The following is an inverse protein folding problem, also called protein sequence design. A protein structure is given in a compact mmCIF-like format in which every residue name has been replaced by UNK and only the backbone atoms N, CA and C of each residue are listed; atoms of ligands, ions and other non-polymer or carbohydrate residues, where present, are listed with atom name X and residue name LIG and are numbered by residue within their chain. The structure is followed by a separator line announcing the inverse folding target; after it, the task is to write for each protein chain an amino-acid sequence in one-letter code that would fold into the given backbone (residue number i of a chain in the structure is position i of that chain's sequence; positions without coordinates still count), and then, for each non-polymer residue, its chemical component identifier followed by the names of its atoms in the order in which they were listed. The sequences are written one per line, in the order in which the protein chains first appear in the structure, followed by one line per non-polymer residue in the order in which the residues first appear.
data_IF_151996941363
#
_entry.id   IF_151996941363
#
_cell.length_a   1.000
_cell.length_b   1.000
_cell.length_c   1.000
_cell.angle_alpha   90.00
_cell.angle_beta   90.00
_cell.angle_gamma   90.00
#
_symmetry.space_group_name_H-M   'P 1'
#
loop_
_entity.id
_entity.type
_entity.pdbx_description
1 polymer ?
#
# COMPACT_ATOMS: atom_id res chain seq x y z
N UNK A 1 -37.19 -3.59 49.93
CA UNK A 1 -37.77 -4.87 49.37
C UNK A 1 -38.63 -4.84 48.46
N UNK A 2 -38.39 -5.14 47.50
CA UNK A 2 -38.28 -6.54 46.55
C UNK A 2 -37.35 -6.55 45.75
N UNK A 3 -36.23 -6.60 45.50
CA UNK A 3 -35.48 -7.32 44.25
C UNK A 3 -36.51 -7.89 43.03
N UNK A 4 -35.65 -7.43 41.72
CA UNK A 4 -35.56 -8.79 40.48
C UNK A 4 -36.82 -8.91 39.92
N UNK A 5 -36.68 -8.78 38.38
CA UNK A 5 -36.80 -9.36 37.31
C UNK A 5 -36.05 -8.28 36.21
N UNK A 6 -34.51 -9.34 35.98
CA UNK A 6 -34.07 -9.87 34.77
C UNK A 6 -34.86 -9.91 33.45
N UNK A 7 -35.24 -8.85 32.59
CA UNK A 7 -35.37 -8.88 31.26
C UNK A 7 -34.68 -8.90 30.66
N UNK A 8 -34.00 -10.83 30.44
CA UNK A 8 -33.08 -11.02 29.49
C UNK A 8 -33.88 -11.21 28.20
N UNK A 9 -33.92 -9.97 27.30
CA UNK A 9 -34.15 -10.53 26.19
C UNK A 9 -33.57 -12.29 25.56
N UNK A 10 -33.91 -13.16 24.66
CA UNK A 10 -33.43 -13.88 23.87
C UNK A 10 -32.50 -13.67 22.90
N UNK A 11 -31.63 -14.14 23.23
CA UNK A 11 -30.48 -13.12 21.99
C UNK A 11 -31.01 -13.49 20.47
N UNK A 12 -31.47 -14.75 20.67
CA UNK A 12 -32.72 -15.33 19.47
C UNK A 12 -33.24 -14.34 18.86
N UNK A 13 -33.91 -13.04 19.61
CA UNK A 13 -34.94 -11.90 19.25
C UNK A 13 -34.06 -11.18 18.10
N UNK A 14 -32.92 -10.81 18.89
CA UNK A 14 -31.96 -9.64 18.40
C UNK A 14 -31.34 -9.65 17.18
N UNK A 15 -30.83 -11.15 16.93
CA UNK A 15 -29.92 -11.48 15.71
C UNK A 15 -31.15 -12.13 14.88
N UNK A 16 -32.19 -12.14 14.56
CA UNK A 16 -32.80 -12.97 13.71
C UNK A 16 -33.07 -12.70 12.21
N UNK A 17 -32.59 -13.63 11.30
CA UNK A 17 -32.16 -12.34 9.74
C UNK A 17 -33.64 -12.47 9.31
N UNK A 18 -33.91 -11.46 8.54
CA UNK A 18 -35.10 -11.67 7.93
C UNK A 18 -35.63 -12.54 6.43
N UNK A 19 -36.37 -12.97 6.75
CA UNK A 19 -36.86 -14.08 5.90
C UNK A 19 -36.05 -13.71 4.08
N UNK A 20 -36.13 -12.53 3.77
CA UNK A 20 -35.98 -12.74 2.37
C UNK A 20 -34.47 -11.56 2.67
N UNK A 21 -33.47 -11.51 3.66
CA UNK A 21 -32.12 -10.96 3.16
C UNK A 21 -31.41 -11.60 2.22
N UNK A 22 -30.52 -11.11 1.89
CA UNK A 22 -29.10 -11.76 1.18
C UNK A 22 -28.64 -12.58 1.66
N UNK A 23 -28.22 -13.93 1.49
CA UNK A 23 -27.34 -14.72 2.46
C UNK A 23 -26.49 -14.19 2.35
N UNK A 24 -25.49 -14.86 3.86
CA UNK A 24 -24.81 -13.90 4.58
C UNK A 24 -23.78 -14.63 3.94
N UNK A 25 -22.70 -14.26 4.05
CA UNK A 25 -20.96 -14.85 3.66
C UNK A 25 -21.00 -15.76 3.65
N UNK A 26 -21.25 -16.38 5.08
CA UNK A 26 -20.84 -17.92 5.71
C UNK A 26 -21.37 -18.73 4.71
N UNK A 27 -23.04 -18.62 4.53
CA UNK A 27 -23.81 -19.58 3.73
C UNK A 27 -23.56 -18.93 2.00
N UNK A 28 -23.14 -18.24 1.77
CA UNK A 28 -22.78 -18.44 0.15
C UNK A 28 -21.68 -19.24 -0.03
N UNK A 29 -20.64 -19.20 1.34
CA UNK A 29 -19.59 -19.66 1.03
C UNK A 29 -19.53 -20.97 1.24
N UNK A 30 -20.88 -21.31 1.96
CA UNK A 30 -21.29 -23.49 2.08
C UNK A 30 -21.82 -23.95 0.46
N UNK A 31 -22.50 -22.81 0.16
CA UNK A 31 -22.87 -22.88 -0.92
C UNK A 31 -21.94 -22.78 -2.13
N UNK A 32 -21.37 -22.35 -2.32
CA UNK A 32 -20.02 -22.62 -3.37
C UNK A 32 -18.95 -23.61 -2.83
N UNK A 33 -18.77 -23.81 -1.85
CA UNK A 33 -18.14 -25.18 -1.18
C UNK A 33 -18.77 -26.64 -1.43
N UNK A 34 -20.02 -26.92 -1.70
CA UNK A 34 -20.39 -27.42 -1.78
C UNK A 34 -20.71 -27.72 -3.39
N UNK A 35 -20.88 -26.64 -4.06
CA UNK A 35 -20.63 -26.73 -5.71
C UNK A 35 -19.21 -26.83 -6.10
N UNK A 36 -17.88 -27.24 -5.09
CA UNK A 36 -16.70 -27.77 -6.01
C UNK A 36 -16.71 -29.05 -5.44
N UNK A 37 -17.70 -29.45 -4.85
CA UNK A 37 -17.42 -31.04 -4.41
C UNK A 37 -18.51 -31.46 -5.58
N UNK A 38 -19.41 -31.41 -5.86
CA UNK A 38 -20.35 -31.41 -6.69
C UNK A 38 -20.11 -31.67 -7.91
N UNK A 39 -19.39 -30.66 -8.75
CA UNK A 39 -19.11 -30.15 -10.06
C UNK A 39 -17.23 -30.17 -9.80
N UNK A 40 -16.91 -31.31 -10.61
CA UNK A 40 -15.44 -31.09 -10.85
C UNK A 40 -14.35 -30.37 -11.75
N UNK A 41 -15.60 -29.94 -12.90
CA UNK A 41 -15.31 -28.49 -14.09
C UNK A 41 -15.24 -27.05 -13.47
N UNK A 42 -16.09 -26.92 -12.49
CA UNK A 42 -16.28 -25.97 -11.67
C UNK A 42 -15.03 -25.65 -10.98
N UNK A 43 -14.82 -26.87 -10.04
CA UNK A 43 -13.81 -27.23 -9.10
C UNK A 43 -12.78 -26.78 -9.82
N UNK A 44 -12.33 -27.42 -10.39
CA UNK A 44 -10.80 -27.10 -11.88
C UNK A 44 -11.10 -25.55 -12.34
N UNK A 45 -11.66 -24.94 -12.51
CA UNK A 45 -11.83 -23.78 -13.32
C UNK A 45 -11.51 -22.55 -11.63
N UNK A 46 -12.38 -23.11 -10.48
CA UNK A 46 -12.75 -22.47 -8.94
C UNK A 46 -11.02 -22.41 -8.68
N UNK A 47 -10.32 -23.52 -9.06
CA UNK A 47 -9.29 -24.01 -8.51
C UNK A 47 -7.62 -23.32 -9.06
N UNK A 48 -7.84 -23.08 -10.69
CA UNK A 48 -7.40 -22.50 -11.56
C UNK A 48 -6.93 -21.40 -11.28
N UNK A 49 -8.83 -20.26 -11.41
CA UNK A 49 -8.33 -19.14 -10.68
C UNK A 49 -8.05 -18.66 -9.82
N UNK A 50 -8.77 -19.53 -8.76
CA UNK A 50 -8.29 -19.66 -7.44
C UNK A 50 -6.78 -19.82 -6.73
N UNK A 51 -5.43 -20.33 -8.43
CA UNK A 51 -4.22 -20.21 -8.10
C UNK A 51 -3.89 -19.13 -8.28
N UNK A 52 -4.81 -18.00 -8.93
CA UNK A 52 -4.32 -16.96 -9.02
C UNK A 52 -5.06 -15.68 -8.28
N UNK A 53 -6.12 -16.44 -7.54
CA UNK A 53 -6.80 -15.17 -6.62
C UNK A 53 -7.35 -15.31 -5.05
N UNK A 54 -6.82 -17.31 -5.06
CA UNK A 54 -6.88 -16.82 -3.28
C UNK A 54 -5.62 -16.25 -2.82
N UNK A 55 -6.13 -15.84 -1.83
CA UNK A 55 -5.32 -14.86 -0.55
C UNK A 55 -3.52 -15.67 -0.76
N UNK A 56 -2.65 -14.82 -0.63
CA UNK A 56 -1.41 -15.16 -0.47
C UNK A 56 -1.24 -15.47 0.24
N UNK A 57 -1.69 -16.38 1.19
CA UNK A 57 -0.66 -17.03 2.09
C UNK A 57 0.36 -17.19 1.09
N UNK A 58 1.10 -15.66 1.27
CA UNK A 58 2.98 -15.80 0.67
C UNK A 58 3.44 -16.76 1.73
N UNK A 59 4.37 -17.51 0.68
CA UNK A 59 5.14 -18.06 1.84
C UNK A 59 6.27 -16.75 2.15
N UNK A 60 5.25 -17.01 3.78
CA UNK A 60 6.06 -15.69 4.96
C UNK A 60 7.81 -16.23 4.83
N UNK A 61 8.62 -15.67 3.83
CA UNK A 61 9.74 -15.88 3.91
C UNK A 61 10.56 -15.54 5.43
N UNK A 62 10.14 -14.91 6.01
CA UNK A 62 10.40 -14.97 7.70
C UNK A 62 9.68 -13.57 8.09
N UNK A 63 9.89 -13.03 9.40
CA UNK A 63 10.08 -12.16 10.26
C UNK A 63 10.94 -11.19 10.10
N UNK A 64 11.05 -9.95 9.57
CA UNK A 64 12.16 -9.33 9.61
C UNK A 64 12.91 -9.39 11.44
N UNK A 65 13.85 -9.47 11.72
CA UNK A 65 14.68 -9.69 13.04
C UNK A 65 14.04 -8.32 13.83
N UNK A 66 13.66 -8.68 15.03
CA UNK A 66 13.45 -7.57 16.26
C UNK A 66 15.00 -6.82 15.80
N UNK A 67 14.96 -5.51 15.70
CA UNK A 67 15.60 -4.30 16.35
C UNK A 67 16.01 -4.25 17.81
N UNK A 68 17.01 -5.28 18.28
CA UNK A 68 17.51 -4.92 19.94
C UNK A 68 17.52 -3.79 20.52
N UNK A 69 17.38 -2.72 19.77
CA UNK A 69 18.13 -1.12 19.77
C UNK A 69 16.29 -0.41 20.14
N UNK A 70 15.48 -1.32 19.96
CA UNK A 70 14.02 -0.50 20.43
C UNK A 70 13.97 -0.53 21.76
N UNK A 71 13.26 0.46 22.14
CA UNK A 71 12.97 1.14 23.61
C UNK A 71 11.65 -0.61 23.59
N UNK A 72 11.65 -1.23 25.24
CA UNK A 72 10.37 -1.70 24.95
C UNK A 72 9.55 -1.75 25.90
N UNK A 73 8.41 -2.00 25.45
CA UNK A 73 6.84 -1.67 25.89
C UNK A 73 6.27 -2.92 25.74
N UNK A 74 5.83 -3.01 26.78
CA UNK A 74 4.65 -4.68 27.00
C UNK A 74 4.05 -4.54 26.25
N UNK A 75 3.39 -4.87 25.93
CA UNK A 75 1.62 -5.56 24.71
C UNK A 75 0.94 -5.62 25.79
N UNK A 76 -0.28 -4.41 26.27
CA UNK A 76 -1.54 -4.56 27.36
C UNK A 76 -2.94 -5.65 26.65
N UNK A 77 -2.86 -6.85 27.27
CA UNK A 77 -4.14 -7.76 26.66
C UNK A 77 -5.20 -7.66 27.42
N UNK A 78 -6.59 -7.14 26.41
CA UNK A 78 -6.51 -8.15 25.03
C UNK A 78 -5.58 -7.32 24.04
N UNK A 79 -5.68 -7.53 22.68
CA UNK A 79 -5.04 -6.96 21.90
C UNK A 79 -5.34 -7.73 20.91
N UNK A 80 -5.09 -7.15 19.39
CA UNK A 80 -5.91 -7.70 18.75
C UNK A 80 -3.99 -7.72 17.03
N UNK A 81 -3.98 -8.48 15.97
CA UNK A 81 -3.02 -8.31 15.31
C UNK A 81 -3.79 -8.44 13.69
N UNK A 82 -3.22 -7.26 13.17
CA UNK A 82 -3.95 -7.02 11.73
C UNK A 82 -3.06 -7.35 10.74
N UNK A 83 -3.44 -8.18 9.68
CA UNK A 83 -2.00 -8.12 8.36
C UNK A 83 -3.09 -7.04 7.50
N UNK A 84 -2.32 -6.48 7.06
CA UNK A 84 -2.43 -4.82 6.13
C UNK A 84 -1.30 -5.27 5.12
N UNK A 85 -1.82 -5.25 3.95
CA UNK A 85 -1.30 -5.06 2.20
C UNK A 85 -1.41 -4.19 2.21
N UNK A 86 -0.08 -3.62 1.39
CA UNK A 86 0.23 -2.54 0.55
C UNK A 86 0.31 -3.31 -0.75
N UNK A 87 -0.30 -2.35 -1.56
CA UNK A 87 -0.13 -2.67 -3.49
C UNK A 87 0.52 -1.63 -4.07
N UNK A 88 0.93 -2.03 -4.86
CA UNK A 88 1.84 -1.14 -5.90
C UNK A 88 0.57 0.06 -6.00
N UNK A 89 1.32 1.30 -6.53
CA UNK A 89 0.54 2.19 -6.57
C UNK A 89 0.18 1.91 -8.30
N UNK A 90 -1.32 2.34 -8.71
CA UNK A 90 -1.66 2.26 -10.23
C UNK A 90 -1.19 3.59 -10.25
N UNK A 91 -0.20 3.45 -11.32
CA UNK A 91 0.25 4.02 -12.70
C UNK A 91 -0.60 3.84 -13.53
N UNK A 92 -1.97 4.88 -13.79
CA UNK A 92 -2.32 5.49 -15.56
C UNK A 92 -1.54 5.27 -16.47
N UNK A 93 -0.99 4.16 -17.09
CA UNK A 93 -0.66 4.31 -18.38
C UNK A 93 -0.97 5.23 -19.13
N UNK A 94 -0.52 6.55 -19.27
CA UNK A 94 -1.13 7.20 -20.19
C UNK A 94 -0.81 6.89 -21.69
N UNK A 95 -0.91 5.92 -22.16
CA UNK A 95 -0.75 5.03 -23.17
C UNK A 95 -2.32 4.52 -23.26
N UNK A 96 -2.99 5.21 -24.38
CA UNK A 96 -3.93 4.33 -24.83
C UNK A 96 -3.44 3.71 -25.53
N UNK A 97 -3.07 2.22 -25.09
CA UNK A 97 -2.82 0.57 -25.68
C UNK A 97 -4.43 0.43 -26.32
N UNK A 98 -4.36 0.25 -27.60
CA UNK A 98 -6.01 -0.10 -28.30
C UNK A 98 -5.82 -1.51 -27.74
N UNK A 99 -5.69 -1.98 -27.26
CA UNK A 99 -6.61 -3.87 -26.50
C UNK A 99 -7.00 -3.63 -25.22
N UNK A 100 -8.22 -3.78 -25.46
CA UNK A 100 -8.84 -4.04 -23.99
C UNK A 100 -8.85 -5.22 -23.79
N UNK A 101 -7.76 -5.93 -23.03
CA UNK A 101 -8.03 -7.24 -21.99
C UNK A 101 -6.62 -7.27 -21.23
N UNK A 102 -6.63 -6.50 -20.11
CA UNK A 102 -5.72 -7.61 -18.77
C UNK A 102 -6.86 -6.76 -17.63
N UNK A 103 -6.73 -7.90 -16.57
CA UNK A 103 -7.91 -7.35 -15.04
C UNK A 103 -6.30 -6.59 -15.02
N UNK A 104 -6.39 -5.47 -14.24
CA UNK A 104 -5.10 -4.80 -13.34
C UNK A 104 -4.52 -6.22 -12.81
N UNK A 105 -2.97 -5.92 -13.19
CA UNK A 105 -2.53 -6.73 -12.14
C UNK A 105 -1.61 -6.18 -10.62
N UNK A 106 -2.83 -6.51 -9.83
CA UNK A 106 -2.59 -6.07 -8.55
C UNK A 106 -1.37 -7.16 -7.69
N UNK A 107 -0.70 -6.40 -7.40
CA UNK A 107 0.70 -7.01 -7.00
C UNK A 107 0.86 -6.50 -5.40
N UNK A 108 0.95 -7.30 -4.58
CA UNK A 108 1.19 -6.80 -3.12
C UNK A 108 2.84 -6.30 -2.92
N UNK A 109 3.11 -5.33 -2.56
CA UNK A 109 4.43 -4.41 -2.93
C UNK A 109 4.77 -4.42 -1.41
N UNK A 110 4.15 -4.44 -0.06
CA UNK A 110 4.88 -4.62 1.30
C UNK A 110 3.31 -5.66 2.02
N UNK A 111 3.77 -5.97 2.80
CA UNK A 111 2.96 -6.10 3.80
C UNK A 111 3.41 -6.18 5.35
N UNK A 112 2.59 -6.09 6.19
CA UNK A 112 2.13 -5.44 7.66
C UNK A 112 1.44 -6.42 8.83
N UNK A 113 2.15 -6.77 9.69
CA UNK A 113 1.55 -6.81 10.83
C UNK A 113 1.49 -5.85 12.08
N UNK A 114 -0.12 -5.15 12.17
CA UNK A 114 0.27 -3.90 12.81
C UNK A 114 -1.02 -4.48 14.35
N UNK A 115 -0.46 -3.38 15.25
CA UNK A 115 -1.76 -3.93 16.73
C UNK A 115 -2.86 -2.90 16.44
N UNK A 116 -3.68 -3.61 16.98
CA UNK A 116 -5.05 -2.57 17.32
C UNK A 116 -4.63 -1.33 17.91
N UNK A 117 -3.76 -1.52 18.92
CA UNK A 117 -4.05 0.08 19.76
C UNK A 117 -2.71 1.14 19.28
N UNK A 118 -2.40 0.61 17.82
CA UNK A 118 -1.59 1.25 17.20
C UNK A 118 -2.00 2.78 15.76
N UNK A 119 -1.71 3.65 16.08
CA UNK A 119 -2.75 4.80 15.08
C UNK A 119 -2.34 4.66 13.83
N UNK A 120 -2.89 4.89 13.40
CA UNK A 120 -2.96 4.80 12.07
C UNK A 120 -1.53 5.27 11.36
N UNK A 121 -0.77 6.70 11.73
CA UNK A 121 0.65 7.02 11.49
C UNK A 121 1.62 6.28 11.57
N UNK A 122 1.73 4.88 12.85
CA UNK A 122 2.76 4.31 12.67
C UNK A 122 2.36 2.97 11.59
N UNK A 123 1.73 2.71 11.33
CA UNK A 123 1.27 2.22 9.50
C UNK A 123 2.26 3.07 8.45
N UNK A 124 1.86 4.44 8.26
CA UNK A 124 2.04 5.44 7.43
C UNK A 124 3.60 5.71 7.42
N UNK A 125 4.31 5.84 8.76
CA UNK A 125 5.49 5.57 8.76
C UNK A 125 6.17 4.58 8.20
N UNK A 126 5.80 3.69 8.26
CA UNK A 126 6.64 2.65 7.51
C UNK A 126 6.17 1.65 6.36
N UNK A 127 5.42 2.61 5.52
CA UNK A 127 5.26 2.38 3.85
C UNK A 127 6.62 3.15 3.71
N UNK A 128 6.86 2.39 2.88
CA UNK A 128 7.90 2.84 1.60
C UNK A 128 7.44 2.76 0.07
N UNK A 129 7.49 4.27 -0.54
CA UNK A 129 6.73 4.07 -1.53
C UNK A 129 8.51 4.63 -2.61
N UNK A 130 8.50 4.16 -3.89
CA UNK A 130 9.69 4.74 -4.74
C UNK A 130 9.41 6.23 -5.56
N UNK A 131 7.97 6.74 -4.99
CA UNK A 131 7.67 7.48 -5.10
C UNK A 131 8.15 8.85 -3.28
N UNK A 132 8.48 7.96 -2.51
CA UNK A 132 8.58 9.10 -1.61
C UNK A 132 10.41 9.16 -1.52
N UNK A 133 11.15 8.08 -1.82
CA UNK A 133 12.65 8.53 -1.93
C UNK A 133 13.06 8.63 -3.34
N UNK A 134 12.39 9.18 -4.29
CA UNK A 134 12.51 10.03 -5.31
C UNK A 134 13.10 11.19 -5.46
N UNK A 135 13.96 11.96 -5.65
CA UNK A 135 14.51 12.88 -5.92
C UNK A 135 13.57 14.18 -6.88
N UNK A 136 13.39 15.41 -6.90
CA UNK A 136 12.64 15.92 -8.03
C UNK A 136 14.02 17.16 -8.54
N UNK A 137 13.58 16.97 -10.01
CA UNK A 137 14.68 17.87 -10.28
C UNK A 137 15.04 17.32 -11.15
N UNK A 138 15.47 17.90 -12.80
CA UNK A 138 16.67 17.76 -13.68
C UNK A 138 18.15 18.06 -13.34
N UNK A 139 18.81 17.41 -13.21
CA UNK A 139 19.95 16.75 -13.08
C UNK A 139 21.11 17.11 -14.45
N UNK A 140 20.62 17.10 -15.27
CA UNK A 140 21.40 17.14 -16.42
C UNK A 140 22.32 17.85 -16.57
N UNK A 141 22.60 19.09 -15.78
CA UNK A 141 22.95 20.04 -16.04
C UNK A 141 24.16 20.19 -14.60
N UNK A 142 23.94 19.38 -13.38
CA UNK A 142 24.48 19.17 -12.22
C UNK A 142 24.47 18.30 -11.71
N UNK A 143 24.98 17.26 -12.37
CA UNK A 143 24.50 15.31 -12.04
C UNK A 143 25.17 15.09 -10.87
N UNK A 144 26.41 15.74 -10.71
CA UNK A 144 27.41 15.76 -9.12
C UNK A 144 26.97 16.16 -7.82
N UNK A 145 25.76 17.33 -8.05
CA UNK A 145 24.80 17.68 -6.79
C UNK A 145 24.13 16.76 -6.47
N UNK A 146 24.28 16.44 -5.25
CA UNK A 146 23.87 15.65 -3.95
C UNK A 146 22.49 16.19 -4.15
N UNK A 147 21.40 15.21 -4.07
CA UNK A 147 20.28 15.44 -3.69
C UNK A 147 20.21 16.16 -2.06
N UNK A 148 19.41 16.97 -2.32
CA UNK A 148 19.33 18.19 -0.82
C UNK A 148 18.08 17.40 -0.24
N UNK A 149 16.82 16.87 -0.49
CA UNK A 149 15.47 16.91 -0.50
C UNK A 149 14.89 15.67 -1.20
N UNK A 150 14.04 14.69 -0.53
CA UNK A 150 13.43 13.73 -1.08
C UNK A 150 11.86 14.18 -1.08
N UNK A 151 11.39 13.68 -2.09
CA UNK A 151 9.67 13.91 -2.77
C UNK A 151 9.07 13.91 -0.80
N UNK A 152 8.89 12.75 -0.51
CA UNK A 152 8.22 12.54 1.27
C UNK A 152 8.58 13.95 2.15
N UNK A 153 10.04 14.58 1.84
CA UNK A 153 9.92 16.04 2.64
C UNK A 153 9.13 16.86 2.43
N UNK A 154 8.93 16.94 0.91
CA UNK A 154 8.30 17.81 -0.16
C UNK A 154 6.93 18.25 0.25
N UNK A 155 6.58 16.96 0.18
CA UNK A 155 5.34 16.55 0.05
C UNK A 155 4.90 15.42 1.11
N UNK A 156 4.80 15.80 2.16
CA UNK A 156 4.16 14.86 3.31
C UNK A 156 2.83 14.57 3.53
N UNK A 157 2.09 15.46 2.58
CA UNK A 157 0.29 15.09 2.76
C UNK A 157 0.07 13.48 2.24
N UNK A 158 -0.95 13.51 2.91
CA UNK A 158 -1.41 12.21 2.64
C UNK A 158 -2.42 11.32 3.41
N UNK A 159 -3.83 10.56 2.98
CA UNK A 159 -4.72 9.86 3.77
C UNK A 159 -5.19 8.55 3.45
N UNK A 160 -4.93 8.09 4.73
CA UNK A 160 -5.96 7.04 4.38
C UNK A 160 -7.66 6.85 3.99
N UNK A 161 -8.09 5.93 2.87
CA UNK A 161 -9.64 6.07 3.25
C UNK A 161 -10.05 5.04 2.87
N UNK A 162 -11.00 4.57 4.33
CA UNK A 162 -11.78 3.32 5.07
C UNK A 162 -13.05 3.81 5.34
N UNK A 163 -13.97 3.15 4.57
CA UNK A 163 -15.26 2.65 4.73
C UNK A 163 -16.20 4.17 4.93
N UNK A 164 -16.06 5.41 3.72
CA UNK A 164 -16.54 6.52 3.79
C UNK A 164 -15.53 7.46 4.63
N UNK A 165 -14.56 6.83 5.14
CA UNK A 165 -14.00 8.11 6.36
C UNK A 165 -12.48 8.23 5.71
N UNK A 166 -12.05 10.33 5.50
CA UNK A 166 -11.03 9.92 5.02
C UNK A 166 -9.89 10.27 6.46
N UNK A 167 -8.84 9.60 6.83
CA UNK A 167 -7.87 9.82 8.04
C UNK A 167 -7.22 10.56 7.34
N UNK A 168 -6.86 12.25 7.21
CA UNK A 168 -5.92 12.93 6.86
C UNK A 168 -4.87 12.53 8.17
N UNK A 169 -3.02 12.81 7.73
CA UNK A 169 -1.89 12.88 8.23
C UNK A 169 -2.04 14.58 8.42
N UNK A 170 -2.09 15.43 9.32
CA UNK A 170 -1.81 16.93 9.33
C UNK A 170 -1.10 16.93 10.85
N UNK A 171 -0.01 15.66 10.77
CA UNK A 171 0.78 16.33 11.81
C UNK A 171 2.12 17.57 11.82
N UNK A 172 2.03 17.48 10.34
CA UNK A 172 3.09 19.08 10.18
C UNK A 172 2.42 19.56 9.20
N UNK A 173 2.71 21.32 9.88
CA UNK A 173 2.16 22.45 9.40
C UNK A 173 1.53 22.52 7.84
N UNK A 174 2.97 22.19 6.59
CA UNK A 174 2.47 22.06 5.71
C UNK A 174 1.53 21.35 4.93
N UNK A 175 1.43 20.15 5.89
CA UNK A 175 0.12 19.25 5.43
C UNK A 175 -1.65 19.68 4.63
N UNK A 176 -1.39 19.46 3.43
CA UNK A 176 -2.41 19.78 2.90
C UNK A 176 -3.88 18.43 2.65
N UNK A 177 -5.14 19.71 3.38
CA UNK A 177 -6.01 18.27 3.18
C UNK A 177 -6.94 17.79 1.77
N UNK A 178 -6.33 16.98 0.98
CA UNK A 178 -6.67 16.84 -0.16
C UNK A 178 -7.84 15.89 -0.36
N UNK A 179 -8.01 15.59 0.95
CA UNK A 179 -10.03 15.21 1.01
C UNK A 179 -11.08 16.30 0.95
N UNK A 180 -10.31 17.54 1.19
CA UNK A 180 -11.84 18.33 0.90
C UNK A 180 -11.82 19.26 -0.85
N UNK A 181 -11.32 18.70 -1.60
CA UNK A 181 -11.57 18.59 -2.98
C UNK A 181 -12.40 17.62 -3.22
N UNK A 182 -12.02 16.35 -2.58
CA UNK A 182 -12.77 15.14 -2.94
C UNK A 182 -14.21 15.26 -2.68
N UNK A 183 -14.30 15.71 -1.18
CA UNK A 183 -15.78 16.09 -0.72
C UNK A 183 -16.70 16.88 -1.56
N UNK A 184 -15.90 18.23 -1.50
CA UNK A 184 -16.65 19.37 -1.87
C UNK A 184 -17.04 19.05 -3.79
N UNK A 185 -15.83 17.73 -4.59
CA UNK A 185 -16.53 17.36 -6.08
C UNK A 185 -17.98 16.68 -5.41
N UNK A 186 -17.62 15.66 -4.26
CA UNK A 186 -18.75 14.80 -4.59
C UNK A 186 -20.36 14.87 -3.96
N UNK A 187 -20.40 16.34 -3.46
CA UNK A 187 -21.24 16.98 -2.81
C UNK A 187 -21.80 17.98 -4.05
N UNK A 188 -21.12 18.55 -5.08
CA UNK A 188 -21.28 19.97 -5.92
C UNK A 188 -22.13 18.93 -6.80
N UNK A 189 -22.57 17.50 -7.61
CA UNK A 189 -23.27 16.93 -8.25
C UNK A 189 -24.05 16.11 -7.16
N UNK A 190 -25.16 15.52 -8.28
CA UNK A 190 -25.99 14.92 -7.64
C UNK A 190 -25.53 13.69 -8.14
N UNK A 191 -24.34 12.84 -7.39
CA UNK A 191 -23.20 11.81 -8.03
C UNK A 191 -23.83 10.84 -7.30
N UNK A 192 -24.47 10.98 -5.85
CA UNK A 192 -25.71 9.66 -5.22
C UNK A 192 -24.24 8.96 -4.46
N UNK A 193 -22.66 10.13 -4.46
CA UNK A 193 -21.80 9.62 -3.75
C UNK A 193 -21.49 10.06 -2.05
N UNK A 194 -20.91 9.37 -1.14
CA UNK A 194 -21.36 9.70 -0.09
C UNK A 194 -22.68 9.23 1.17
N UNK A 195 -22.37 10.22 2.22
CA UNK A 195 -21.90 11.53 2.60
C UNK A 195 -20.28 10.70 2.88
N UNK A 196 -19.12 11.69 2.95
CA UNK A 196 -18.25 11.42 3.44
C UNK A 196 -17.74 12.23 4.94
N UNK A 197 -16.69 11.24 5.22
CA UNK A 197 -16.26 12.23 6.88
C UNK A 197 -14.47 12.00 6.98
N UNK A 198 -14.17 13.12 7.59
CA UNK A 198 -12.61 13.22 7.79
C UNK A 198 -12.50 12.71 9.53
N UNK A 199 -10.98 12.39 9.76
CA UNK A 199 -10.62 12.23 11.02
C UNK A 199 -8.95 12.42 10.49
N UNK A 200 -8.32 12.72 11.51
CA UNK A 200 -6.68 12.95 11.92
C UNK A 200 -6.14 11.57 12.26
N UNK A 201 -5.15 10.75 11.58
CA UNK A 201 -4.37 9.75 11.79
C UNK A 201 -3.55 9.41 12.84
N UNK A 202 -3.36 10.38 13.78
CA UNK A 202 -3.10 10.91 14.55
C UNK A 202 -3.36 10.80 15.77
N UNK A 203 -4.73 10.43 15.89
CA UNK A 203 -5.83 10.43 16.48
C UNK A 203 -6.56 9.05 16.53
N UNK A 204 -6.57 8.77 15.46
CA UNK A 204 -7.09 7.23 15.27
C UNK A 204 -6.55 5.76 15.47
N UNK A 205 -7.33 4.73 16.20
CA UNK A 205 -6.45 3.69 16.16
C UNK A 205 -6.71 2.92 14.91
N UNK A 206 -5.66 1.69 14.81
CA UNK A 206 -6.76 0.37 14.22
C UNK A 206 -7.92 -0.08 14.88
N UNK A 207 -7.66 -0.32 16.15
CA UNK A 207 -9.27 -0.81 16.78
C UNK A 207 -10.17 -0.18 16.62
N UNK A 208 -10.26 1.28 16.25
CA UNK A 208 -11.90 2.13 16.20
C UNK A 208 -11.74 2.03 14.70
N UNK A 209 -11.81 1.19 13.81
CA UNK A 209 -11.78 1.29 12.51
C UNK A 209 -13.03 0.68 12.32
N UNK A 210 -13.87 1.09 10.97
CA UNK A 210 -14.74 0.24 10.55
C UNK A 210 -14.40 -0.70 9.39
N UNK A 211 -13.93 -1.76 9.41
CA UNK A 211 -13.32 -2.18 8.20
C UNK A 211 -13.75 -3.53 7.92
N UNK A 212 -13.96 -4.12 6.31
CA UNK A 212 -14.03 -5.22 6.23
C UNK A 212 -12.93 -5.99 5.65
N UNK A 213 -12.48 -7.08 6.36
CA UNK A 213 -10.99 -7.87 5.80
C UNK A 213 -11.67 -8.74 3.78
N UNK A 214 -10.58 -7.97 3.57
CA UNK A 214 -10.30 -8.46 1.97
C UNK A 214 -10.69 -7.45 1.17
N UNK A 215 -11.25 -6.22 1.70
CA UNK A 215 -12.26 -5.06 0.51
C UNK A 215 -11.01 -4.36 0.84
N UNK A 216 -10.80 -4.09 -0.43
CA UNK A 216 -9.54 -2.92 -1.02
C UNK A 216 -10.09 -1.57 -0.52
N UNK A 217 -9.47 -1.15 -0.11
CA UNK A 217 -8.61 0.58 0.42
C UNK A 217 -8.26 1.38 0.14
N UNK A 218 -7.50 2.23 0.07
CA UNK A 218 -6.80 3.68 -0.81
C UNK A 218 -6.35 4.32 0.67
N UNK A 219 -4.65 4.11 0.18
CA UNK A 219 -3.97 5.76 0.71
C UNK A 219 -3.46 6.06 -0.45
N UNK A 220 -3.53 6.93 -0.36
CA UNK A 220 -3.00 8.52 -1.03
C UNK A 220 -1.82 9.23 -0.42
N UNK A 221 -0.74 9.52 -0.75
CA UNK A 221 0.42 10.32 -0.79
C UNK A 221 0.56 10.88 -1.68
N UNK A 222 1.20 12.28 -2.25
CA UNK A 222 1.85 13.14 -2.64
C UNK A 222 0.77 13.64 -3.80
N UNK A 223 -0.43 14.07 -3.17
CA UNK A 223 -1.38 13.96 -4.17
C UNK A 223 -1.91 13.22 -5.14
N UNK A 224 -0.60 12.05 -5.63
CA UNK A 224 -1.24 11.55 -6.40
C UNK A 224 -0.70 9.98 -6.83
N UNK A 225 0.09 9.75 -5.73
CA UNK A 225 0.58 8.14 -5.34
C UNK A 225 -0.72 7.30 -4.54
N UNK A 226 -1.77 6.36 -5.43
CA UNK A 226 -2.91 5.90 -4.80
C UNK A 226 -2.11 4.46 -4.57
N UNK A 227 -1.98 3.85 -3.75
CA UNK A 227 -1.78 2.24 -2.73
C UNK A 227 -3.07 1.91 -3.16
N UNK A 228 -3.62 0.62 -2.90
CA UNK A 228 -4.29 -0.06 -2.44
C UNK A 228 -3.94 -0.78 -1.19
N UNK A 229 -4.96 -0.86 -0.06
CA UNK A 229 -4.58 -0.97 1.09
C UNK A 229 -5.86 -2.54 1.56
N UNK A 230 -5.36 -3.43 1.69
CA UNK A 230 -6.02 -4.66 2.46
C UNK A 230 -5.84 -5.12 3.70
N UNK A 231 -7.11 -5.31 4.31
CA UNK A 231 -6.82 -6.02 5.63
C UNK A 231 -7.44 -7.36 5.51
N UNK A 232 -6.05 -8.28 5.03
CA UNK A 232 -6.29 -9.39 4.41
C UNK A 232 -6.59 -10.45 5.75
N UNK A 233 -6.28 -10.09 7.36
CA UNK A 233 -6.41 -10.92 8.23
C UNK A 233 -6.91 -9.93 9.77
N UNK A 234 -7.36 -10.81 10.24
CA UNK A 234 -7.17 -10.34 11.74
C UNK A 234 -7.40 -11.39 13.14
N UNK A 235 -6.05 -11.75 14.02
CA UNK A 235 -5.96 -12.44 14.68
C UNK A 235 -5.62 -12.08 16.28
N UNK A 236 -6.50 -13.14 17.15
CA UNK A 236 -5.72 -12.46 18.60
C UNK A 236 -4.02 -12.79 18.81
N UNK A 237 -3.61 -11.30 19.82
CA UNK A 237 -2.60 -11.36 20.12
C UNK A 237 -2.13 -12.46 20.72
N UNK A 238 -0.86 -13.24 20.65
CA UNK A 238 -0.58 -14.24 21.12
C UNK A 238 0.67 -14.41 21.38
N UNK A 239 1.27 -14.91 22.48
CA UNK A 239 3.02 -14.95 23.08
C UNK A 239 3.85 -15.52 22.11
N UNK A 240 3.30 -16.02 20.72
CA UNK A 240 4.23 -16.31 19.69
C UNK A 240 4.67 -15.40 18.89
N UNK A 241 4.41 -13.80 19.20
CA UNK A 241 4.70 -12.78 18.25
C UNK A 241 5.60 -11.91 19.57
N UNK A 242 6.28 -10.54 18.43
CA UNK A 242 7.05 -10.04 19.76
C UNK A 242 6.26 -9.39 20.97
N UNK A 243 6.71 -9.18 21.81
CA UNK A 243 6.34 -8.96 22.98
C UNK A 243 6.03 -7.77 23.49
N UNK A 244 7.07 -6.83 22.50
CA UNK A 244 7.29 -5.54 22.39
C UNK A 244 6.62 -4.72 21.00
N UNK A 245 5.50 -3.93 21.50
CA UNK A 245 5.05 -2.72 21.17
C UNK A 245 5.89 -2.14 20.23
N UNK A 246 6.72 -1.48 20.87
CA UNK A 246 7.63 -1.09 19.21
C UNK A 246 8.44 -2.10 18.22
N UNK A 247 7.92 -3.20 18.47
CA UNK A 247 8.34 -4.22 17.20
C UNK A 247 7.35 -3.75 16.11
N UNK A 248 6.05 -3.37 16.21
CA UNK A 248 5.29 -3.46 15.69
C UNK A 248 5.47 -2.21 14.71
N UNK A 249 4.46 -1.43 13.17
CA UNK A 249 4.57 -2.65 12.42
C UNK A 249 5.17 -3.87 12.39
N UNK A 250 5.27 -4.65 11.88
CA UNK A 250 5.98 -5.70 12.03
C UNK A 250 5.99 -6.16 10.12
N UNK A 251 7.06 -5.68 9.53
CA UNK A 251 6.72 -6.59 8.06
C UNK A 251 7.45 -7.80 7.70
N UNK A 252 6.33 -8.03 6.78
CA UNK A 252 5.85 -9.67 6.50
C UNK A 252 6.92 -9.54 5.06
N UNK A 253 8.12 -10.18 5.15
CA UNK A 253 9.43 -10.66 4.06
C UNK A 253 8.61 -11.05 2.29
N UNK A 254 8.32 -10.33 1.81
CA UNK A 254 7.79 -11.01 0.59
C UNK A 254 8.94 -11.48 -0.36
N UNK A 255 8.56 -11.82 -1.51
CA UNK A 255 9.88 -11.99 -2.64
C UNK A 255 10.57 -11.00 -3.27
N UNK A 256 11.88 -11.40 -3.40
CA UNK A 256 12.41 -10.28 -3.68
C UNK A 256 12.35 -9.84 -5.17
N UNK A 257 12.19 -8.26 -5.32
CA UNK A 257 11.75 -7.72 -6.34
C UNK A 257 13.01 -6.89 -7.48
N UNK A 258 12.62 -7.38 -8.97
CA UNK A 258 13.34 -7.57 -9.74
C UNK A 258 14.13 -6.15 -9.86
N UNK A 259 15.16 -6.05 -10.38
CA UNK A 259 16.33 -4.66 -9.92
C UNK A 259 15.77 -4.30 -12.05
N UNK A 260 15.65 -3.06 -11.93
CA UNK A 260 16.22 -2.27 -13.05
C UNK A 260 17.45 -2.53 -13.41
N UNK A 261 18.23 -2.73 -14.71
CA UNK A 261 19.34 -2.83 -14.85
C UNK A 261 19.64 -1.40 -15.98
N UNK A 262 21.13 -1.30 -15.87
CA UNK A 262 21.32 -0.48 -16.79
C UNK A 262 21.66 -0.87 -18.43
N UNK A 263 21.05 -0.19 -19.02
CA UNK A 263 20.50 -0.47 -19.96
C UNK A 263 21.55 -0.75 -21.56
N UNK A 264 23.11 0.51 -20.75
CA UNK A 264 24.70 0.18 -21.51
C UNK A 264 24.59 -1.33 -21.09
N UNK A 265 25.34 -1.52 -20.42
CA UNK A 265 26.25 -1.92 -19.24
C UNK A 265 25.15 -3.65 -19.02
N UNK A 266 24.48 -3.80 -19.11
CA UNK A 266 23.38 -4.60 -18.61
C UNK A 266 24.05 -5.68 -17.09
N UNK A 267 25.02 -4.84 -16.30
CA UNK A 267 25.28 -5.54 -15.19
C UNK A 267 24.76 -5.19 -14.20
N UNK A 268 25.30 -3.45 -13.77
CA UNK A 268 24.97 -2.57 -12.45
C UNK A 268 22.83 -2.14 -12.47
N UNK A 269 22.99 -1.85 -11.28
CA UNK A 269 21.29 -1.52 -11.45
C UNK A 269 21.33 0.29 -12.05
N UNK A 270 20.34 0.02 -12.47
CA UNK A 270 20.16 1.80 -12.97
C UNK A 270 20.19 2.68 -11.66
N UNK A 271 20.58 3.75 -11.69
CA UNK A 271 20.30 5.31 -10.67
C UNK A 271 20.29 6.41 -11.22
N UNK A 272 20.03 6.50 -12.82
CA UNK A 272 19.86 7.31 -13.58
C UNK A 272 18.36 7.26 -14.35
N UNK A 273 17.83 7.48 -14.61
CA UNK A 273 16.84 7.89 -16.09
C UNK A 273 16.87 9.07 -16.93
N UNK A 274 17.00 8.56 -17.91
CA UNK A 274 17.45 10.08 -18.78
C UNK A 274 16.28 10.17 -19.72
N UNK A 275 15.86 10.95 -20.25
CA UNK A 275 15.18 11.51 -21.03
C UNK A 275 15.54 12.52 -22.62
N UNK A 276 14.71 12.35 -23.65
CA UNK A 276 14.83 12.92 -24.69
C UNK A 276 16.57 12.82 -25.38
N UNK A 277 17.00 12.04 -25.33
CA UNK A 277 18.61 12.11 -25.48
C UNK A 277 18.79 11.00 -26.98
N UNK A 278 18.50 11.83 -28.25
CA UNK A 278 19.01 11.06 -29.55
C UNK A 278 20.28 10.59 -29.46
N UNK A 279 21.16 10.87 -28.81
CA UNK A 279 22.21 9.55 -29.03
C UNK A 279 21.88 7.86 -28.33
N UNK A 280 20.50 7.77 -28.02
CA UNK A 280 20.08 6.48 -27.48
C UNK A 280 18.96 6.28 -28.48
N UNK A 281 18.83 4.57 -28.28
CA UNK A 281 18.11 4.26 -29.07
C UNK A 281 16.83 4.39 -28.42
N UNK A 282 16.19 4.51 -26.69
CA UNK A 282 15.51 3.78 -26.28
C UNK A 282 15.10 5.43 -25.22
N UNK A 283 13.81 5.71 -25.25
CA UNK A 283 13.57 7.09 -24.39
C UNK A 283 12.46 6.70 -23.38
N UNK A 284 12.42 6.66 -22.18
CA UNK A 284 13.90 6.75 -21.45
C UNK A 284 14.72 5.94 -21.64
N UNK A 285 15.62 6.03 -21.64
CA UNK A 285 16.97 5.13 -21.20
C UNK A 285 17.61 4.98 -19.70
N UNK A 286 17.69 3.94 -19.15
CA UNK A 286 18.19 3.84 -17.77
C UNK A 286 19.22 3.16 -17.69
N UNK A 287 20.72 4.20 -16.36
CA UNK A 287 21.75 3.69 -16.80
C UNK A 287 22.21 3.93 -15.21
N UNK A 288 23.20 3.18 -14.75
CA UNK A 288 23.98 2.89 -13.82
C UNK A 288 24.91 4.37 -13.80
N UNK A 289 25.45 4.65 -12.95
CA UNK A 289 26.23 5.59 -12.38
C UNK A 289 27.26 5.79 -13.36
N UNK A 290 28.52 4.99 -13.45
CA UNK A 290 29.40 4.64 -14.48
C UNK A 290 29.01 5.14 -15.99
N UNK A 291 28.20 4.64 -16.15
CA UNK A 291 27.76 4.48 -17.57
C UNK A 291 26.68 5.67 -17.95
N UNK A 292 26.59 6.41 -16.63
CA UNK A 292 25.59 7.88 -17.56
C UNK A 292 26.77 8.77 -17.64
N UNK A 293 27.84 8.57 -16.70
CA UNK A 293 28.53 9.94 -16.66
C UNK A 293 29.60 9.42 -17.61
N UNK A 294 30.11 8.11 -18.13
CA UNK A 294 30.93 8.35 -19.15
C UNK A 294 30.34 8.33 -20.56
N UNK A 295 28.56 8.56 -20.71
CA UNK A 295 28.15 8.58 -22.10
C UNK A 295 27.79 9.38 -22.46
N UNK A 296 27.57 10.42 -21.02
CA UNK A 296 26.25 11.67 -21.22
C UNK A 296 27.72 13.19 -21.14
N UNK A 297 28.64 12.85 -20.48
CA UNK A 297 29.64 14.16 -19.99
C UNK A 297 30.86 14.07 -20.69
N UNK A 298 31.28 14.88 -21.23
CA UNK A 298 33.02 15.18 -21.52
C UNK A 298 34.24 15.01 -20.21
N UNK A 299 35.61 15.26 -20.57
CA UNK A 299 36.25 15.33 -19.68
C UNK A 299 36.16 16.47 -18.88
N UNK A 300 35.29 17.40 -19.51
CA UNK A 300 35.22 18.81 -18.90
C UNK A 300 33.92 18.64 -17.93
N UNK A 301 33.25 17.59 -17.56
CA UNK A 301 31.69 17.42 -17.17
C UNK A 301 30.83 18.49 -17.80
N UNK A 302 31.08 18.27 -19.15
CA UNK A 302 30.15 19.02 -19.91
C UNK A 302 29.22 18.05 -20.51
N UNK A 303 27.99 18.32 -20.89
CA UNK A 303 26.62 17.66 -21.21
C UNK A 303 27.16 16.88 -22.82
N UNK A 304 27.34 16.05 -23.56
CA UNK A 304 27.49 15.68 -24.57
C UNK A 304 25.94 15.65 -25.30
N UNK A 305 25.29 16.77 -25.64
CA UNK A 305 24.03 16.74 -26.25
C UNK A 305 23.32 17.23 -25.43
N UNK A 306 21.62 16.96 -26.28
CA UNK A 306 20.90 17.59 -25.28
C UNK A 306 19.48 16.02 -24.73
N UNK A 307 19.95 16.63 -23.28
CA UNK A 307 18.76 15.52 -22.61
C UNK A 307 18.43 15.88 -21.02
N UNK A 308 17.16 15.00 -20.76
CA UNK A 308 17.02 15.62 -19.22
C UNK A 308 17.47 14.07 -18.17
N UNK A 309 18.10 14.60 -17.55
CA UNK A 309 18.55 13.35 -16.42
C UNK A 309 17.98 13.58 -15.20
N UNK A 310 17.37 12.67 -14.60
CA UNK A 310 16.32 12.44 -13.49
C UNK A 310 17.46 11.32 -12.34
N UNK A 311 17.33 11.31 -11.13
CA UNK A 311 17.91 9.50 -10.43
C UNK A 311 16.49 8.95 -10.64
N UNK A 312 17.05 7.81 -10.84
CA UNK A 312 16.09 6.60 -10.80
C UNK A 312 16.19 5.66 -9.28
N UNK A 313 14.91 5.72 -8.40
CA UNK A 313 15.23 4.60 -7.13
C UNK A 313 14.49 3.47 -7.69
N UNK A 314 15.32 2.78 -7.89
CA UNK A 314 15.46 0.76 -7.87
C UNK A 314 14.26 0.46 -7.01
N UNK A 315 12.87 -0.06 -7.22
CA UNK A 315 12.44 -0.84 -6.47
C UNK A 315 12.54 -1.60 -5.68
N UNK A 316 13.46 -2.53 -6.38
CA UNK A 316 14.33 -3.63 -5.32
C UNK A 316 15.06 -2.74 -4.19
N UNK A 317 15.46 -1.84 -3.63
CA UNK A 317 15.97 -1.17 -3.08
C UNK A 317 14.70 -0.74 -2.02
N UNK A 318 13.64 -0.57 -2.23
CA UNK A 318 12.48 -0.67 -1.06
C UNK A 318 12.42 -1.87 0.00
N UNK A 319 11.75 -1.83 1.19
CA UNK A 319 11.73 -3.10 1.90
C UNK A 319 11.19 -4.63 1.07
#
# INVERSE_FOLDING_TARGET
MLFGRDLRLPADLLFSRPPDAPLAPEELQKVDVQKRQDDLGYATVVYSFSKFYNYPLHKIAGFDKENPDLPYEQIQEPEVLLCVQIFRPEQKSTVYESHPSRLPNFHIDQEFMVLGCQYLTELRDKIECVSDKAIPGDYSECPKHAPEVTCKELYRSGFFYFNGVFYNDMRHPDCRDYSETIISWAESGNHGIGPFRKAFMERTKFIDLEIQLGYPYVYVHQGNCEHLVVFSDLQYYTHHHSSNRHAYPVHVTLRPKKRVLCMICHIHTAEWIVFDNKRVAENPTYFCKQCFFAFNYDENDQAIGSFRAYHHVDRSNIL
#
